data_IF_098992733258
#
_entry.id   IF_098992733258
#
_cell.length_a   1.000
_cell.length_b   1.000
_cell.length_c   1.000
_cell.angle_alpha   90.00
_cell.angle_beta   90.00
_cell.angle_gamma   90.00
#
_symmetry.space_group_name_H-M   'P 1'
#
loop_
_entity.id
_entity.type
_entity.pdbx_description
1 polymer ?
#
# COMPACT_ATOMS: atom_id res chain seq x y z
N UNK A 1 2.63 -8.21 -27.47
CA UNK A 1 1.22 -8.10 -27.91
C UNK A 1 0.81 -7.25 -27.02
N UNK A 2 0.16 -6.09 -27.25
CA UNK A 2 -0.02 -4.98 -26.15
C UNK A 2 -1.53 -5.12 -25.40
N UNK A 3 -1.56 -5.97 -23.99
CA UNK A 3 -2.62 -5.97 -23.32
C UNK A 3 -2.70 -4.94 -22.57
N UNK A 4 -3.32 -3.73 -23.51
CA UNK A 4 -3.99 -3.08 -23.46
C UNK A 4 -5.57 -3.39 -22.99
N UNK A 5 -5.88 -3.82 -22.14
CA UNK A 5 -7.15 -4.38 -21.18
C UNK A 5 -7.87 -3.03 -20.95
N UNK A 6 -8.55 -2.29 -21.37
CA UNK A 6 -9.65 -1.05 -20.83
C UNK A 6 -9.92 -1.56 -19.60
N UNK A 7 -9.48 -0.84 -18.19
CA UNK A 7 -9.75 -1.56 -16.88
C UNK A 7 -11.55 -1.35 -16.65
N UNK A 8 -12.42 -0.75 -17.09
CA UNK A 8 -13.20 -0.77 -17.21
C UNK A 8 -14.43 -1.82 -17.85
N UNK A 9 -13.49 -2.72 -18.63
CA UNK A 9 -14.20 -3.92 -19.61
C UNK A 9 -13.58 -4.74 -18.68
N UNK A 10 -13.49 -5.17 -17.60
CA UNK A 10 -13.19 -6.22 -16.83
C UNK A 10 -13.76 -6.58 -15.76
N UNK A 11 -13.96 -7.85 -15.50
CA UNK A 11 -14.67 -8.23 -14.11
C UNK A 11 -15.03 -7.18 -12.79
N UNK A 12 -16.16 -7.09 -12.30
CA UNK A 12 -15.50 -6.48 -10.82
C UNK A 12 -14.69 -6.64 -10.01
N UNK A 13 -13.99 -6.13 -9.26
CA UNK A 13 -13.02 -5.92 -8.90
C UNK A 13 -13.65 -6.92 -7.11
N UNK A 14 -12.78 -7.58 -6.72
CA UNK A 14 -13.27 -8.04 -5.55
C UNK A 14 -12.09 -7.28 -4.36
N UNK A 15 -13.05 -6.90 -3.23
CA UNK A 15 -12.09 -6.41 -1.65
C UNK A 15 -10.68 -6.76 -1.97
N UNK A 16 -9.49 -6.23 -2.02
CA UNK A 16 -8.26 -6.42 -1.76
C UNK A 16 -7.30 -7.33 -3.54
N UNK A 17 -8.34 -7.41 -4.15
CA UNK A 17 -8.03 -7.24 -5.54
C UNK A 17 -7.26 -6.08 -5.67
N UNK A 18 -5.94 -6.73 -6.46
CA UNK A 18 -5.18 -5.43 -7.30
C UNK A 18 -5.54 -5.95 -9.10
N UNK A 19 -5.08 -4.86 -9.69
CA UNK A 19 -4.88 -5.39 -11.17
C UNK A 19 -3.55 -4.27 -11.29
N UNK A 20 -2.81 -4.84 -12.52
CA UNK A 20 -1.89 -3.43 -13.22
C UNK A 20 -2.03 -3.15 -14.27
N UNK A 21 -1.95 -2.37 -15.09
CA UNK A 21 -1.92 -1.57 -15.87
C UNK A 21 -0.99 -0.55 -16.40
N UNK A 22 -0.54 -0.57 -17.66
CA UNK A 22 0.74 0.41 -18.48
C UNK A 22 0.08 1.62 -18.36
N UNK A 23 0.45 2.45 -18.06
CA UNK A 23 0.17 4.18 -17.75
C UNK A 23 0.37 4.80 -19.24
N UNK A 24 -0.09 5.34 -20.10
CA UNK A 24 0.20 6.21 -21.44
C UNK A 24 0.27 7.92 -20.69
N UNK A 25 0.15 8.35 -19.65
CA UNK A 25 -0.12 9.80 -19.38
C UNK A 25 0.73 10.22 -18.34
N UNK A 26 0.84 9.36 -17.62
CA UNK A 26 1.72 9.34 -16.06
C UNK A 26 3.31 9.32 -16.08
N UNK A 27 3.98 10.05 -15.47
CA UNK A 27 5.73 9.76 -15.32
C UNK A 27 6.07 8.27 -15.25
N UNK A 28 4.69 7.70 -14.62
CA UNK A 28 4.74 6.05 -14.33
C UNK A 28 4.57 4.93 -15.32
N UNK A 29 5.61 4.16 -15.08
CA UNK A 29 5.07 3.51 -16.33
C UNK A 29 4.01 2.22 -16.02
N UNK A 30 3.60 2.23 -15.12
CA UNK A 30 2.28 1.02 -14.28
C UNK A 30 1.67 2.10 -13.51
N UNK A 31 0.27 1.94 -13.19
CA UNK A 31 -0.01 2.09 -12.28
C UNK A 31 -1.10 0.92 -11.59
N UNK A 32 -1.10 0.68 -10.78
CA UNK A 32 -1.83 -0.55 -9.73
C UNK A 32 -3.40 0.05 -9.33
N UNK A 33 -4.32 -0.75 -9.83
CA UNK A 33 -5.40 -0.32 -9.15
C UNK A 33 -5.81 -1.33 -8.29
N UNK A 34 -6.49 -0.99 -7.12
CA UNK A 34 -6.71 -1.65 -5.81
C UNK A 34 -8.09 -1.42 -5.54
N UNK A 35 -9.38 -2.05 -5.16
CA UNK A 35 -10.04 -1.77 -4.28
C UNK A 35 -10.18 -1.90 -2.71
N UNK A 36 -10.03 -0.84 -2.12
CA UNK A 36 -9.74 -0.78 -1.03
C UNK A 36 -11.09 -1.09 -0.06
N UNK A 37 -11.48 -1.44 1.03
CA UNK A 37 -12.64 -1.89 1.99
C UNK A 37 -13.29 -0.69 2.08
N UNK A 38 -14.84 -0.48 2.11
CA UNK A 38 -15.47 0.44 2.67
C UNK A 38 -15.96 0.39 4.12
N UNK A 39 -15.12 1.74 4.77
CA UNK A 39 -15.14 1.38 6.52
C UNK A 39 -17.03 1.28 6.61
N UNK A 40 -17.32 0.35 7.36
CA UNK A 40 -18.61 0.15 8.35
C UNK A 40 -18.31 0.07 10.01
N UNK A 41 -18.34 1.13 10.67
CA UNK A 41 -17.95 1.22 12.51
C UNK A 41 -18.77 0.09 12.67
N UNK A 42 -20.05 -0.54 12.27
CA UNK A 42 -20.82 -1.69 13.21
C UNK A 42 -20.52 -3.24 12.23
N UNK A 43 -19.95 -3.13 11.09
CA UNK A 43 -18.59 -4.30 10.54
C UNK A 43 -17.74 -4.95 11.68
N UNK A 44 -17.10 -6.16 11.68
CA UNK A 44 -16.14 -6.42 12.10
C UNK A 44 -14.86 -5.83 12.30
N UNK A 45 -14.53 -5.51 13.17
CA UNK A 45 -13.15 -4.52 12.82
C UNK A 45 -12.24 -5.27 12.05
N UNK A 46 -11.98 -6.50 12.23
CA UNK A 46 -10.94 -7.54 11.89
C UNK A 46 -10.98 -7.62 10.11
N UNK A 47 -12.26 -7.45 9.63
CA UNK A 47 -12.60 -7.72 7.91
C UNK A 47 -12.00 -6.03 7.36
N UNK A 48 -12.03 -5.58 7.71
CA UNK A 48 -11.54 -4.34 7.10
C UNK A 48 -9.64 -4.22 7.08
N UNK A 49 -9.14 -4.74 8.65
CA UNK A 49 -8.04 -4.49 8.28
C UNK A 49 -7.32 -5.90 7.41
N UNK A 50 -8.14 -7.08 7.04
CA UNK A 50 -7.89 -7.76 6.67
C UNK A 50 -7.45 -7.65 4.74
N UNK A 51 -8.68 -6.88 4.76
CA UNK A 51 -8.90 -6.48 3.17
C UNK A 51 -7.72 -5.09 3.12
N UNK A 52 -7.65 -4.26 4.20
CA UNK A 52 -6.27 -3.31 3.33
C UNK A 52 -4.83 -3.59 3.22
N UNK A 53 -5.15 -5.08 3.82
CA UNK A 53 -3.65 -5.52 4.06
C UNK A 53 -3.33 -6.43 2.46
N UNK A 54 -4.64 -6.80 2.82
CA UNK A 54 -4.28 -7.74 0.80
C UNK A 54 -4.57 -6.27 0.07
N UNK A 55 -4.77 -5.42 0.01
CA UNK A 55 -4.56 -4.32 -1.24
C UNK A 55 -3.43 -3.59 -0.67
N UNK A 56 -2.39 -3.65 0.30
CA UNK A 56 -1.46 -2.95 -0.15
C UNK A 56 0.16 -4.68 -0.39
N UNK A 57 -0.76 -5.76 0.20
CA UNK A 57 0.31 -6.90 -0.17
C UNK A 57 -0.23 -7.43 -1.73
N UNK A 58 -1.28 -7.37 -2.40
CA UNK A 58 -1.61 -7.54 -3.69
C UNK A 58 -0.69 -6.18 -4.89
N UNK A 59 -0.90 -5.32 -4.27
CA UNK A 59 -0.03 -4.43 -5.03
C UNK A 59 1.61 -4.51 -4.96
N UNK A 60 2.27 -5.26 -3.93
CA UNK A 60 3.59 -5.03 -3.82
C UNK A 60 3.97 -6.55 -4.24
N UNK A 61 2.77 -7.40 -4.40
CA UNK A 61 3.24 -8.94 -4.81
C UNK A 61 3.69 -8.25 -6.62
N UNK A 62 2.32 -7.45 -7.19
CA UNK A 62 2.36 -7.60 -8.74
C UNK A 62 3.54 -6.91 -8.77
N UNK A 63 4.05 -5.88 -8.24
CA UNK A 63 5.07 -5.22 -8.25
C UNK A 63 6.70 -6.11 -7.99
N UNK A 64 6.15 -7.04 -7.64
CA UNK A 64 7.76 -7.99 -7.94
C UNK A 64 7.19 -8.80 -8.88
N UNK A 65 6.43 -9.79 -9.22
CA UNK A 65 6.39 -10.48 -10.17
C UNK A 65 6.11 -10.21 -11.57
N UNK A 66 6.13 -8.72 -11.63
CA UNK A 66 6.13 -7.61 -13.47
C UNK A 66 7.30 -6.88 -13.30
N UNK A 67 7.57 -6.90 -12.41
CA UNK A 67 9.11 -6.09 -12.81
C UNK A 67 10.81 -7.00 -12.94
N UNK A 68 11.19 -6.54 -13.88
CA UNK A 68 11.98 -7.28 -13.78
C UNK A 68 13.18 -7.44 -12.16
N UNK A 69 13.76 -8.21 -11.76
CA UNK A 69 14.53 -8.01 -10.79
C UNK A 69 16.06 -7.21 -10.68
N UNK A 70 16.28 -6.66 -12.08
CA UNK A 70 17.64 -6.01 -12.12
C UNK A 70 17.46 -4.61 -12.40
N UNK A 71 15.78 -4.02 -12.44
CA UNK A 71 14.99 -2.70 -12.55
C UNK A 71 15.83 -2.01 -11.14
N UNK A 72 16.66 -0.85 -11.77
CA UNK A 72 17.35 -0.13 -10.34
C UNK A 72 15.75 0.66 -9.93
N UNK A 73 14.70 0.73 -10.73
CA UNK A 73 13.60 1.50 -10.53
C UNK A 73 12.35 1.58 -9.75
N UNK A 74 12.70 0.01 -9.42
CA UNK A 74 11.79 -0.75 -8.75
C UNK A 74 10.76 0.20 -7.45
N UNK A 75 10.09 1.15 -7.86
CA UNK A 75 9.26 1.80 -7.03
C UNK A 75 7.84 1.98 -7.25
N UNK A 76 7.17 1.82 -5.85
CA UNK A 76 5.95 1.91 -6.15
C UNK A 76 5.26 3.13 -4.62
N UNK A 77 4.46 4.14 -5.41
CA UNK A 77 3.42 4.99 -4.39
C UNK A 77 2.58 4.75 -3.98
N UNK A 78 2.18 4.79 -3.31
CA UNK A 78 0.87 4.12 -2.13
C UNK A 78 0.22 5.55 -1.31
N UNK A 79 -1.01 6.17 -2.00
CA UNK A 79 -1.85 6.74 -1.54
C UNK A 79 -2.61 6.01 -0.25
N UNK A 80 -2.74 7.00 0.82
CA UNK A 80 -3.59 5.96 1.78
C UNK A 80 -5.06 5.34 1.28
N UNK A 81 -4.72 4.16 1.26
CA UNK A 81 -6.00 3.23 1.03
C UNK A 81 -6.95 3.14 1.88
N UNK A 82 -7.49 3.98 2.69
CA UNK A 82 -8.11 3.90 3.47
C UNK A 82 -9.57 4.97 3.04
N UNK A 83 -10.53 4.42 3.07
CA UNK A 83 -12.06 5.48 3.10
C UNK A 83 -12.04 6.61 3.46
N UNK A 84 -12.18 7.65 3.14
CA UNK A 84 -12.28 8.79 3.87
C UNK A 84 -13.85 8.85 4.15
N UNK A 85 -14.70 8.04 4.26
CA UNK A 85 -16.05 7.96 4.40
C UNK A 85 -16.82 7.01 4.59
N UNK A 86 -17.24 6.26 6.06
CA UNK A 86 -16.91 7.23 7.34
C UNK A 86 -15.28 6.85 7.69
N UNK A 87 -15.09 7.78 7.88
CA UNK A 87 -13.54 7.86 8.29
C UNK A 87 -12.62 6.87 9.04
N UNK A 88 -12.27 5.38 8.65
CA UNK A 88 -11.42 4.60 8.98
C UNK A 88 -10.17 5.50 9.33
N UNK A 89 -10.04 5.00 11.04
CA UNK A 89 -9.02 5.27 12.42
C UNK A 89 -8.11 5.39 11.48
N UNK A 90 -7.06 7.00 11.08
CA UNK A 90 -6.06 6.99 10.58
C UNK A 90 -4.85 5.98 10.69
N UNK A 91 -4.81 6.35 11.96
CA UNK A 91 -3.46 5.75 12.85
C UNK A 91 -3.61 4.46 12.75
N UNK A 92 -4.64 3.43 12.54
CA UNK A 92 -5.13 2.11 12.73
C UNK A 92 -4.32 1.98 11.34
N UNK A 93 -4.94 2.31 10.17
CA UNK A 93 -4.69 2.73 8.72
C UNK A 93 -3.66 2.04 8.93
N UNK A 94 -2.79 3.59 9.10
CA UNK A 94 -1.11 3.74 8.55
C UNK A 94 -0.44 2.58 9.14
N UNK A 95 -0.78 1.89 10.85
CA UNK A 95 -0.09 0.80 11.23
C UNK A 95 -0.47 -0.29 9.81
N UNK A 96 -1.58 -0.77 9.38
CA UNK A 96 -1.31 -1.66 8.41
C UNK A 96 -0.76 -1.57 7.44
N UNK A 97 -0.86 -0.23 6.58
CA UNK A 97 -0.04 -0.27 5.39
C UNK A 97 1.72 -0.24 5.71
N UNK A 98 2.23 0.52 6.83
CA UNK A 98 3.17 0.21 6.94
C UNK A 98 3.63 -1.30 8.14
N UNK A 99 2.97 -1.86 8.58
CA UNK A 99 3.29 -3.38 8.50
C UNK A 99 3.43 -3.96 7.79
N UNK A 100 2.12 -3.78 6.76
CA UNK A 100 2.28 -5.33 5.96
C UNK A 100 3.90 -4.55 4.84
N UNK A 101 3.96 -3.45 4.52
CA UNK A 101 5.16 -3.32 3.98
C UNK A 101 6.54 -3.67 4.67
N UNK A 102 6.17 -3.02 6.00
CA UNK A 102 7.77 -3.90 6.08
C UNK A 102 7.44 -5.30 6.34
N UNK A 103 6.83 -6.25 6.68
CA UNK A 103 6.91 -8.00 6.29
C UNK A 103 7.17 -8.08 5.09
N UNK A 104 6.61 -7.32 3.97
CA UNK A 104 7.35 -7.41 2.47
C UNK A 104 8.39 -7.46 2.39
N UNK A 105 9.09 -6.07 2.94
CA UNK A 105 10.12 -5.84 2.67
C UNK A 105 11.35 -6.87 3.06
N UNK A 106 11.00 -7.18 4.34
CA UNK A 106 12.27 -8.09 5.36
C UNK A 106 11.91 -9.37 4.28
N UNK A 107 11.67 -9.49 3.24
CA UNK A 107 11.10 -11.12 2.80
C UNK A 107 11.73 -10.65 1.13
N UNK A 108 11.50 -9.69 0.81
CA UNK A 108 11.22 -8.90 -0.75
C UNK A 108 11.88 -8.29 -1.01
N UNK A 109 12.50 -7.33 -0.33
CA UNK A 109 12.81 -5.71 -0.39
C UNK A 109 14.29 -5.40 -0.79
N UNK A 110 14.84 -6.37 -1.34
CA UNK A 110 16.04 -6.16 -1.67
C UNK A 110 16.29 -4.76 -2.67
N UNK A 111 15.44 -4.78 -3.81
CA UNK A 111 15.53 -3.82 -4.81
C UNK A 111 14.16 -2.92 -5.02
N UNK A 112 13.30 -3.05 -3.99
CA UNK A 112 12.09 -2.21 -3.97
C UNK A 112 12.21 -1.24 -2.51
N UNK A 113 11.53 0.12 -3.49
CA UNK A 113 11.24 1.18 -2.73
C UNK A 113 10.30 1.59 -2.59
N UNK A 114 9.56 1.78 -1.26
CA UNK A 114 8.19 2.15 -1.18
C UNK A 114 7.84 3.76 -0.76
N UNK A 115 7.44 4.18 -1.30
CA UNK A 115 6.77 5.64 -0.93
C UNK A 115 5.92 5.81 -0.61
N UNK A 116 5.14 6.64 0.66
CA UNK A 116 4.00 6.89 0.64
C UNK A 116 3.77 8.10 0.56
N UNK A 117 2.48 8.22 0.01
CA UNK A 117 2.32 9.59 -0.40
C UNK A 117 1.01 10.28 0.62
N UNK A 118 1.52 11.22 1.12
CA UNK A 118 0.17 11.73 2.15
C UNK A 118 -0.23 13.26 1.82
N UNK A 119 -1.54 13.43 1.92
CA UNK A 119 -2.27 14.21 1.50
C UNK A 119 -2.69 15.71 2.74
N UNK A 120 -2.26 15.45 4.24
CA UNK A 120 -2.51 16.15 5.09
C UNK A 120 -1.83 16.23 6.25
N UNK A 121 -1.58 17.04 6.83
CA UNK A 121 -0.74 17.63 8.18
C UNK A 121 -1.27 16.02 9.35
N UNK A 122 -2.14 15.96 9.25
CA UNK A 122 -2.88 15.03 10.23
C UNK A 122 -1.92 13.59 9.67
N UNK A 123 -2.41 13.21 8.32
CA UNK A 123 -1.28 11.89 7.79
C UNK A 123 -0.44 11.80 8.22
N UNK A 124 0.58 13.37 7.79
CA UNK A 124 2.15 13.28 8.18
C UNK A 124 2.26 12.88 9.23
N UNK A 125 1.63 13.27 10.69
CA UNK A 125 2.03 13.14 12.22
C UNK A 125 1.60 11.77 12.12
N UNK A 126 0.47 11.26 11.75
CA UNK A 126 0.19 9.34 12.01
C UNK A 126 1.29 8.37 11.68
N UNK A 127 1.65 8.78 10.02
CA UNK A 127 3.09 8.30 9.29
C UNK A 127 4.90 8.63 10.09
N UNK A 128 4.79 9.76 10.44
CA UNK A 128 6.21 9.89 11.31
C UNK A 128 6.20 9.56 12.73
N UNK A 129 5.16 8.69 13.37
CA UNK A 129 5.17 8.65 14.77
C UNK A 129 5.19 6.56 14.15
N UNK A 130 4.55 5.95 13.54
CA UNK A 130 4.47 4.88 13.06
C UNK A 130 5.39 4.21 12.47
N UNK A 131 6.16 4.85 11.58
CA UNK A 131 7.38 4.16 10.68
C UNK A 131 8.25 4.40 11.64
N UNK A 132 8.57 5.50 12.68
CA UNK A 132 9.46 5.05 13.73
C UNK A 132 9.75 3.34 13.94
N UNK A 133 8.76 3.41 14.54
CA UNK A 133 7.75 2.01 15.41
C UNK A 133 8.70 0.64 14.32
N UNK A 134 8.39 1.01 12.62
CA UNK A 134 8.93 -0.71 12.15
C UNK A 134 9.78 -0.42 11.41
N UNK A 135 10.19 0.91 11.18
CA UNK A 135 11.60 1.39 10.33
C UNK A 135 12.31 2.26 11.18
N UNK A 136 12.97 1.89 12.48
CA UNK A 136 13.76 2.79 13.51
C UNK A 136 14.89 3.04 13.13
N UNK A 137 15.33 4.94 12.85
CA UNK A 137 16.78 4.81 12.03
C UNK A 137 17.66 4.84 13.08
N UNK A 138 17.45 4.72 14.63
CA UNK A 138 18.68 4.59 15.14
C UNK A 138 18.52 3.60 16.23
N UNK A 139 19.21 3.77 16.87
CA UNK A 139 19.06 2.81 18.12
C UNK A 139 17.55 3.39 19.28
N UNK A 140 18.02 4.38 19.74
CA UNK A 140 16.59 4.78 20.41
C UNK A 140 15.40 5.24 20.27
N UNK A 141 15.01 5.39 18.59
CA UNK A 141 14.12 5.12 18.29
C UNK A 141 13.43 2.86 18.39
N UNK A 142 14.30 2.50 17.83
CA UNK A 142 14.74 0.79 18.03
C UNK A 142 13.60 0.54 20.31
N UNK A 143 14.47 1.81 20.79
CA UNK A 143 14.03 1.35 22.47
C UNK A 143 13.11 1.90 22.53
N UNK A 144 12.38 2.71 22.01
CA UNK A 144 11.13 3.52 21.89
C UNK A 144 9.91 3.51 21.48
N UNK A 145 10.07 1.88 20.80
CA UNK A 145 9.47 1.36 20.19
C UNK A 145 9.21 -0.62 20.91
N UNK A 146 9.72 -0.88 21.82
CA UNK A 146 9.59 -2.32 22.40
C UNK A 146 8.81 -2.03 23.50
#
# INVERSE_FOLDING_TARGET
>A
ENHKHDLFSLEPFKPGETRMVTSSLLNSEWIAYTLAPTYLPTALPNAHQNVLHSCYWSCLMLLKEELPSHDPNKTIAFPILTSETPHYPRASGVHIAVRTVRRFLERHGRDISVIFVVQSNEDLAAFETILKLYFPRNSEEEEEGK
#
